data_IF_449550849597
#
_entry.id   IF_449550849597
#
_cell.length_a   1.000
_cell.length_b   1.000
_cell.length_c   1.000
_cell.angle_alpha   90.00
_cell.angle_beta   90.00
_cell.angle_gamma   90.00
#
_symmetry.space_group_name_H-M   'P 1'
#
loop_
_entity.id
_entity.type
_entity.pdbx_description
1 polymer ?
#
# COMPACT_ATOMS: atom_id res chain seq x y z
N UNK A 1 29.43 24.72 15.19
CA UNK A 1 27.95 24.41 14.20
C UNK A 1 28.59 22.71 13.99
N UNK A 2 27.48 22.20 14.52
CA UNK A 2 27.45 20.61 14.07
C UNK A 2 27.06 20.48 12.73
N UNK A 3 27.52 19.84 11.84
CA UNK A 3 27.11 19.27 10.93
C UNK A 3 26.27 18.50 10.73
N UNK A 4 24.70 18.85 9.93
CA UNK A 4 23.83 18.26 9.48
C UNK A 4 24.06 17.28 8.61
N UNK A 5 23.22 15.83 8.91
CA UNK A 5 23.65 15.03 7.62
C UNK A 5 22.24 14.33 7.59
N UNK A 6 22.10 13.41 6.38
CA UNK A 6 20.64 12.57 5.72
C UNK A 6 21.72 11.63 5.80
N UNK A 7 21.48 10.15 6.01
CA UNK A 7 22.20 8.86 6.19
C UNK A 7 20.77 8.51 5.63
N UNK A 8 21.35 8.07 4.18
CA UNK A 8 20.71 6.73 3.29
C UNK A 8 21.63 5.17 4.32
N UNK A 9 20.28 4.45 4.23
CA UNK A 9 20.88 3.01 4.80
C UNK A 9 21.74 2.26 4.67
N UNK A 10 21.63 2.09 2.62
CA UNK A 10 22.68 1.70 1.57
C UNK A 10 24.18 1.93 2.08
N UNK A 11 24.39 3.15 2.94
CA UNK A 11 25.43 3.75 3.54
C UNK A 11 26.15 4.67 3.03
N UNK A 12 25.10 5.47 2.03
CA UNK A 12 25.23 6.62 1.38
C UNK A 12 25.19 8.23 2.33
N UNK A 13 25.97 8.89 3.01
CA UNK A 13 25.37 10.01 3.78
C UNK A 13 26.03 11.16 2.86
N UNK A 14 24.36 11.94 2.90
CA UNK A 14 24.96 12.96 2.45
C UNK A 14 25.31 14.50 2.99
N UNK A 15 26.24 14.34 3.33
CA UNK A 15 27.12 16.20 4.09
C UNK A 15 26.06 17.59 3.61
N UNK A 16 25.46 18.21 4.78
CA UNK A 16 24.87 19.27 4.17
C UNK A 16 25.58 20.51 4.52
N UNK A 17 26.74 20.48 4.57
CA UNK A 17 27.51 21.54 5.26
C UNK A 17 27.50 22.63 5.88
N UNK A 18 26.30 22.67 6.85
CA UNK A 18 25.60 23.45 7.73
C UNK A 18 24.82 24.04 6.50
N UNK A 19 24.20 24.09 5.27
CA UNK A 19 23.39 24.56 4.62
C UNK A 19 21.81 24.11 5.12
N UNK A 20 21.27 25.13 5.25
CA UNK A 20 19.68 24.09 5.87
C UNK A 20 18.85 23.54 4.42
N UNK A 21 18.25 22.14 4.77
CA UNK A 21 17.66 21.48 3.84
C UNK A 21 16.42 21.39 4.51
N UNK A 22 15.24 21.56 3.37
CA UNK A 22 14.32 20.80 3.70
C UNK A 22 13.71 19.76 3.55
N UNK A 23 12.87 18.82 3.98
CA UNK A 23 12.71 17.33 3.52
C UNK A 23 11.42 17.38 3.29
N UNK A 24 10.94 17.74 1.58
CA UNK A 24 8.76 17.86 1.43
C UNK A 24 8.91 16.96 1.46
N UNK A 25 7.64 16.16 1.04
CA UNK A 25 7.20 15.31 0.64
C UNK A 25 6.34 16.12 -0.59
N UNK A 26 6.29 15.89 -1.50
CA UNK A 26 5.24 16.52 -2.82
C UNK A 26 3.85 15.94 -2.53
N UNK A 27 3.33 16.39 -2.93
CA UNK A 27 1.99 16.14 -3.46
C UNK A 27 1.71 14.75 -3.88
N UNK A 28 3.08 14.05 -4.72
CA UNK A 28 2.70 12.72 -4.84
C UNK A 28 3.55 11.71 -4.16
N UNK A 29 3.77 12.10 -2.84
CA UNK A 29 4.56 11.14 -1.93
C UNK A 29 5.68 10.79 -2.18
N UNK A 30 6.33 11.44 -3.34
CA UNK A 30 8.08 11.66 -3.31
C UNK A 30 8.59 12.58 -2.53
N UNK A 31 10.03 12.18 -2.06
CA UNK A 31 10.87 12.58 -1.88
C UNK A 31 11.18 13.75 -2.30
N UNK A 32 11.13 15.20 -2.30
CA UNK A 32 12.19 16.29 -2.41
C UNK A 32 13.11 17.13 -1.77
N UNK A 33 14.44 16.66 -1.53
CA UNK A 33 15.48 17.42 -1.00
C UNK A 33 15.32 18.93 -1.46
N UNK A 34 14.81 20.18 -1.01
CA UNK A 34 14.88 21.00 -1.33
C UNK A 34 15.61 21.70 -0.48
N UNK A 35 16.86 22.83 -1.25
CA UNK A 35 18.07 23.84 -0.40
C UNK A 35 17.70 25.66 -0.61
N UNK A 36 17.41 25.96 -0.13
CA UNK A 36 17.26 27.47 -0.26
C UNK A 36 16.16 27.97 -0.93
N UNK A 37 14.68 27.44 -1.32
CA UNK A 37 13.71 27.67 -1.32
C UNK A 37 13.70 27.44 -3.20
N UNK A 38 14.89 26.38 -3.49
CA UNK A 38 15.60 25.72 -4.67
C UNK A 38 14.86 24.32 -4.23
N UNK A 39 14.54 23.31 -5.67
CA UNK A 39 14.96 22.24 -5.43
C UNK A 39 16.45 21.57 -5.24
N UNK A 40 16.92 21.07 -4.83
CA UNK A 40 18.27 20.51 -4.39
C UNK A 40 18.95 19.99 -6.02
N UNK A 41 19.37 20.41 -6.88
CA UNK A 41 19.94 19.67 -8.07
C UNK A 41 20.57 19.33 -8.00
N UNK A 42 21.11 18.15 -8.53
CA UNK A 42 21.81 16.41 -8.37
C UNK A 42 23.40 16.84 -8.38
N UNK A 43 24.17 17.37 -7.35
CA UNK A 43 25.37 16.75 -7.12
C UNK A 43 25.83 15.60 -7.82
N UNK A 44 26.05 15.12 -9.21
CA UNK A 44 26.28 14.32 -9.98
C UNK A 44 25.90 12.77 -10.05
N UNK A 45 25.48 12.35 -11.01
CA UNK A 45 25.04 10.92 -12.05
C UNK A 45 24.72 9.73 -11.39
N UNK A 46 24.25 10.18 -9.59
CA UNK A 46 23.67 8.75 -8.61
C UNK A 46 22.40 9.34 -8.14
N UNK A 47 22.05 10.02 -7.89
CA UNK A 47 21.57 11.16 -6.49
C UNK A 47 19.86 10.77 -6.73
N UNK A 48 19.13 10.05 -7.50
CA UNK A 48 17.74 10.39 -7.30
C UNK A 48 17.05 9.33 -6.13
N UNK A 49 16.74 9.85 -5.18
CA UNK A 49 16.09 9.36 -3.73
C UNK A 49 14.87 9.18 -4.80
N UNK A 50 14.63 7.83 -5.74
CA UNK A 50 13.36 7.81 -6.13
C UNK A 50 11.76 7.32 -5.72
N UNK A 51 11.60 6.79 -6.51
CA UNK A 51 10.03 6.38 -5.43
C UNK A 51 10.45 5.48 -4.60
N UNK A 52 9.66 5.13 -3.60
CA UNK A 52 9.85 4.13 -2.37
C UNK A 52 11.07 4.47 -1.39
N UNK A 53 10.65 5.59 -0.76
CA UNK A 53 12.14 5.92 0.38
C UNK A 53 10.93 6.01 1.73
N UNK A 54 11.84 5.14 2.61
CA UNK A 54 10.56 6.15 3.86
C UNK A 54 11.79 6.55 4.92
N UNK A 55 10.85 7.35 5.69
CA UNK A 55 11.73 8.16 6.50
C UNK A 55 11.46 7.45 7.93
N UNK A 56 12.58 7.52 8.37
CA UNK A 56 12.33 7.02 10.06
C UNK A 56 13.48 8.56 10.88
N UNK A 57 13.03 8.46 11.79
CA UNK A 57 13.42 9.10 12.46
C UNK A 57 14.64 8.75 13.53
N UNK A 58 16.05 9.44 13.29
CA UNK A 58 17.10 8.75 13.80
C UNK A 58 17.17 8.76 15.42
N UNK A 59 17.20 7.35 15.63
CA UNK A 59 17.05 7.16 17.26
C UNK A 59 18.02 7.92 18.29
N UNK A 60 17.82 7.72 19.33
CA UNK A 60 18.11 9.23 20.04
C UNK A 60 19.72 9.19 20.28
N UNK A 61 20.60 7.99 20.14
CA UNK A 61 21.84 8.28 20.21
C UNK A 61 22.85 8.37 18.59
N UNK A 62 22.23 8.05 17.62
CA UNK A 62 22.73 8.19 16.48
C UNK A 62 23.32 9.18 16.31
N UNK A 63 24.95 9.01 16.26
CA UNK A 63 25.75 9.91 15.51
C UNK A 63 25.17 11.58 15.28
N UNK A 64 26.20 12.64 15.82
CA UNK A 64 25.70 13.73 16.18
C UNK A 64 25.60 14.60 14.53
N UNK A 65 25.03 15.02 14.51
CA UNK A 65 24.03 15.58 13.21
C UNK A 65 23.33 15.35 11.89
N UNK A 66 22.71 13.31 12.67
CA UNK A 66 22.00 13.15 11.68
C UNK A 66 20.23 13.20 11.69
N UNK A 67 19.46 14.44 11.19
CA UNK A 67 18.18 14.41 10.72
C UNK A 67 17.60 13.71 10.58
N UNK A 68 17.62 12.95 9.26
CA UNK A 68 16.45 11.92 9.14
C UNK A 68 17.24 10.34 8.36
N UNK A 69 16.91 9.20 8.79
CA UNK A 69 17.62 8.45 7.74
C UNK A 69 16.43 8.09 7.00
N UNK A 70 16.87 7.36 5.25
CA UNK A 70 16.60 6.94 4.79
C UNK A 70 16.22 5.69 3.92
N UNK A 71 15.57 5.06 4.15
CA UNK A 71 15.30 3.39 3.74
C UNK A 71 14.71 2.97 2.48
N UNK A 72 15.24 2.13 1.39
CA UNK A 72 14.54 1.84 0.67
C UNK A 72 13.53 0.69 0.91
N UNK A 73 12.23 1.08 0.35
CA UNK A 73 11.49 -0.26 0.70
C UNK A 73 10.65 -0.42 -0.76
N UNK A 74 10.33 -1.88 -0.46
CA UNK A 74 9.39 -2.06 -2.12
C UNK A 74 8.08 -1.39 -2.10
N UNK A 75 8.06 -1.51 -3.29
CA UNK A 75 6.60 -1.14 -3.55
C UNK A 75 5.51 -1.48 -3.02
N UNK A 76 5.49 -2.72 -2.53
CA UNK A 76 4.33 -3.94 -1.63
C UNK A 76 4.46 -2.63 -0.27
N UNK A 77 5.49 -2.68 0.12
CA UNK A 77 5.67 -2.53 1.14
C UNK A 77 4.62 -0.93 1.24
N UNK A 78 4.77 0.15 0.34
CA UNK A 78 4.16 1.46 0.72
C UNK A 78 2.81 0.85 0.58
N UNK A 79 2.37 0.01 -0.13
CA UNK A 79 1.07 -0.20 -0.76
C UNK A 79 0.69 -0.72 0.07
N UNK A 80 0.84 -1.69 0.82
CA UNK A 80 0.55 -2.20 2.39
C UNK A 80 0.62 -1.51 3.45
N UNK A 81 1.31 -0.49 3.60
CA UNK A 81 1.49 1.07 4.42
C UNK A 81 0.11 1.99 4.45
N UNK A 82 -0.31 1.93 2.72
CA UNK A 82 -1.40 2.82 2.63
C UNK A 82 -2.62 1.80 3.08
N UNK A 83 -2.79 0.39 2.80
CA UNK A 83 -3.82 0.06 3.41
C UNK A 83 -4.12 -0.20 4.46
N UNK A 84 -3.12 -0.45 5.15
CA UNK A 84 -3.31 0.00 6.91
C UNK A 84 -3.79 1.12 7.07
N UNK A 85 -3.54 2.04 6.68
CA UNK A 85 -3.64 3.70 6.95
C UNK A 85 -5.40 3.44 6.44
N UNK A 86 -5.58 3.34 5.53
CA UNK A 86 -6.95 3.13 5.07
C UNK A 86 -7.79 1.41 6.14
N UNK A 87 -7.45 1.05 6.36
CA UNK A 87 -8.32 0.49 7.40
C UNK A 87 -8.20 0.53 9.13
N UNK A 88 -7.35 1.59 9.33
CA UNK A 88 -7.39 2.17 10.49
C UNK A 88 -8.19 3.21 10.64
N UNK A 89 -8.01 4.25 9.51
CA UNK A 89 -8.83 5.19 9.30
C UNK A 89 -10.26 4.76 9.33
N UNK A 90 -10.64 4.07 8.64
CA UNK A 90 -11.89 3.41 8.39
C UNK A 90 -12.39 2.60 9.44
N UNK A 91 -12.06 2.07 10.47
CA UNK A 91 -12.05 1.04 10.98
C UNK A 91 -13.11 -0.28 10.33
N UNK A 92 -12.02 -1.00 8.98
CA UNK A 92 -12.71 -1.50 8.58
C UNK A 92 -13.04 -2.46 8.68
N UNK A 93 -11.87 -3.38 9.72
CA UNK A 93 -12.22 -4.91 10.44
C UNK A 93 -12.94 -4.75 11.77
N UNK A 94 -13.13 -3.57 11.92
CA UNK A 94 -14.34 -3.11 13.14
C UNK A 94 -14.99 -4.26 13.80
N UNK A 95 -15.37 -5.64 14.37
CA UNK A 95 -16.50 -6.42 14.55
C UNK A 95 -17.08 -7.57 13.84
N UNK A 96 -16.49 -6.97 12.11
CA UNK A 96 -17.39 -7.76 11.17
C UNK A 96 -16.58 -9.12 11.04
N UNK A 97 -16.93 -10.59 11.13
CA UNK A 97 -15.99 -11.46 10.63
C UNK A 97 -16.98 -12.22 9.47
N UNK A 98 -17.35 -12.85 8.19
CA UNK A 98 -16.64 -11.75 7.21
C UNK A 98 -16.75 -10.11 7.44
N UNK A 99 -15.32 -9.57 6.81
CA UNK A 99 -15.33 -8.32 6.84
C UNK A 99 -16.31 -7.30 5.86
N UNK A 100 -17.33 -6.50 6.00
CA UNK A 100 -18.18 -5.65 5.47
C UNK A 100 -18.00 -4.95 4.16
N UNK A 101 -16.93 -5.79 3.64
CA UNK A 101 -16.51 -4.83 2.00
C UNK A 101 -17.49 -4.03 1.35
N UNK A 102 -18.98 -4.58 1.29
CA UNK A 102 -19.95 -3.81 0.73
C UNK A 102 -20.12 -2.67 0.82
N UNK A 103 -19.86 -2.44 3.12
CA UNK A 103 -20.11 -1.11 4.11
C UNK A 103 -18.96 -0.08 3.21
N UNK A 104 -18.03 -0.73 2.62
CA UNK A 104 -16.98 0.11 2.53
C UNK A 104 -16.83 0.97 0.80
N UNK A 105 -17.62 0.17 0.27
CA UNK A 105 -17.80 0.52 -1.11
C UNK A 105 -18.86 1.59 -1.21
N UNK A 106 -20.12 1.12 -0.11
CA UNK A 106 -21.06 2.62 -0.25
C UNK A 106 -20.26 3.27 0.61
N UNK A 107 -19.89 3.32 1.58
CA UNK A 107 -19.06 4.74 2.31
C UNK A 107 -18.20 5.49 1.33
N UNK A 108 -17.23 5.01 0.43
CA UNK A 108 -16.72 5.69 -1.19
C UNK A 108 -17.64 5.84 -2.19
N UNK A 109 -19.00 5.92 -1.95
CA UNK A 109 -20.22 6.16 -2.61
C UNK A 109 -20.22 5.60 -4.14
N UNK A 110 -19.45 4.01 -4.04
CA UNK A 110 -19.97 3.53 -4.71
C UNK A 110 -21.31 2.66 -4.77
N UNK A 111 -21.87 1.80 -5.58
CA UNK A 111 -22.69 0.83 -5.36
C UNK A 111 -22.32 -0.44 -5.98
N UNK A 112 -22.80 -1.44 -5.64
CA UNK A 112 -22.79 -2.60 -5.94
C UNK A 112 -23.94 -3.52 -6.85
N UNK A 113 -23.90 -3.75 -8.14
CA UNK A 113 -24.76 -4.80 -8.94
C UNK A 113 -24.39 -5.63 -9.34
N UNK A 114 -25.65 -6.96 -9.91
CA UNK A 114 -25.42 -7.94 -10.11
C UNK A 114 -25.44 -7.40 -12.07
N UNK A 115 -24.20 -7.79 -12.34
CA UNK A 115 -24.09 -7.15 -14.16
C UNK A 115 -25.16 -8.41 -14.77
N UNK A 116 -26.13 -8.34 -16.06
CA UNK A 116 -26.20 -9.44 -16.74
C UNK A 116 -24.96 -9.75 -17.57
N UNK A 117 -24.96 -11.01 -18.48
CA UNK A 117 -24.24 -11.24 -19.02
C UNK A 117 -23.59 -10.37 -20.63
N UNK A 118 -24.89 -9.60 -20.55
CA UNK A 118 -24.87 -8.65 -21.84
C UNK A 118 -24.54 -7.19 -21.63
N UNK A 119 -24.11 -6.83 -20.36
CA UNK A 119 -23.52 -5.32 -20.05
C UNK A 119 -22.14 -5.10 -20.50
N UNK A 120 -21.19 -6.50 -19.94
CA UNK A 120 -19.76 -6.49 -20.60
C UNK A 120 -19.07 -7.31 -20.66
N UNK A 121 -18.62 -7.63 -22.04
CA UNK A 121 -18.02 -8.57 -22.37
C UNK A 121 -16.57 -7.90 -21.83
N UNK A 122 -15.93 -9.01 -21.36
CA UNK A 122 -14.25 -9.03 -20.26
C UNK A 122 -14.24 -8.57 -19.10
N UNK A 123 -14.88 -7.22 -19.02
CA UNK A 123 -14.54 -6.78 -17.85
C UNK A 123 -15.25 -7.08 -16.41
N UNK A 124 -15.15 -7.41 -15.35
CA UNK A 124 -15.28 -7.97 -13.97
C UNK A 124 -15.60 -6.58 -12.63
N UNK A 125 -15.23 -5.29 -12.99
CA UNK A 125 -15.47 -4.40 -12.49
C UNK A 125 -15.56 -3.11 -13.12
N UNK A 126 -15.80 -1.67 -12.72
CA UNK A 126 -15.84 -0.77 -13.43
C UNK A 126 -15.77 0.71 -12.63
N UNK A 127 -14.58 1.12 -12.52
CA UNK A 127 -14.53 2.68 -11.87
C UNK A 127 -15.07 3.70 -12.91
N UNK A 128 -16.12 3.93 -12.19
CA UNK A 128 -17.26 5.76 -12.95
C UNK A 128 -16.07 6.62 -12.36
N UNK A 129 -16.22 8.03 -13.59
CA UNK A 129 -15.56 9.14 -13.08
C UNK A 129 -16.57 9.84 -12.08
N UNK A 130 -15.79 10.47 -11.18
CA UNK A 130 -16.76 11.12 -10.20
C UNK A 130 -17.50 12.28 -10.92
N UNK A 131 -18.51 12.69 -10.51
CA UNK A 131 -18.99 12.43 -9.25
C UNK A 131 -19.76 10.80 -9.20
N UNK A 132 -19.73 10.59 -10.09
CA UNK A 132 -20.80 9.37 -10.61
C UNK A 132 -20.59 7.82 -9.67
N UNK A 133 -19.65 8.17 -8.45
CA UNK A 133 -19.16 6.62 -7.91
C UNK A 133 -18.32 5.96 -8.47
N UNK A 134 -18.53 4.51 -8.33
CA UNK A 134 -17.99 3.45 -8.63
C UNK A 134 -18.85 2.48 -8.34
N UNK A 135 -18.87 1.50 -9.45
CA UNK A 135 -20.10 -0.04 -9.90
C UNK A 135 -19.30 -0.95 -9.40
N UNK A 136 -19.30 -1.96 -8.69
CA UNK A 136 -18.92 -3.33 -8.57
C UNK A 136 -19.81 -4.00 -8.74
N UNK A 137 -19.07 -4.70 -10.21
CA UNK A 137 -19.77 -5.89 -11.02
C UNK A 137 -19.36 -6.97 -10.34
N UNK A 138 -20.55 -7.97 -10.88
CA UNK A 138 -19.87 -9.75 -10.69
C UNK A 138 -20.89 -10.35 -11.86
N UNK A 139 -20.75 -11.68 -12.12
CA UNK A 139 -21.47 -12.52 -12.39
C UNK A 139 -22.07 -13.65 -11.69
N UNK A 140 -23.11 -14.32 -12.39
CA UNK A 140 -24.13 -14.85 -11.57
C UNK A 140 -23.15 -16.47 -10.91
N UNK A 141 -21.96 -16.92 -11.94
CA UNK A 141 -21.35 -17.54 -11.54
C UNK A 141 -20.09 -17.47 -10.59
N UNK A 142 -20.38 -16.64 -10.29
CA UNK A 142 -18.76 -15.61 -9.53
C UNK A 142 -19.25 -16.37 -8.30
N UNK A 143 -18.54 -17.22 -7.24
CA UNK A 143 -18.50 -17.52 -6.11
C UNK A 143 -18.47 -16.49 -5.19
N UNK A 144 -18.83 -16.54 -3.82
CA UNK A 144 -18.69 -15.64 -3.01
C UNK A 144 -17.28 -14.92 -2.85
N UNK A 145 -16.30 -16.15 -2.60
CA UNK A 145 -14.91 -16.16 -2.43
C UNK A 145 -14.35 -14.46 -3.60
N UNK A 146 -15.14 -14.86 -4.72
CA UNK A 146 -14.57 -14.26 -5.99
C UNK A 146 -15.67 -13.19 -5.83
N UNK A 147 -16.64 -12.94 -5.27
CA UNK A 147 -17.34 -11.58 -4.87
C UNK A 147 -16.56 -10.77 -4.11
N UNK A 148 -16.16 -11.40 -2.86
CA UNK A 148 -15.40 -10.18 -2.27
C UNK A 148 -13.94 -9.85 -2.35
N UNK A 149 -13.30 -10.84 -3.10
CA UNK A 149 -12.41 -10.15 -3.79
C UNK A 149 -12.20 -9.22 -4.61
N UNK A 150 -13.46 -9.04 -5.57
CA UNK A 150 -13.99 -8.09 -6.42
C UNK A 150 -14.01 -6.58 -5.72
N UNK A 151 -14.94 -6.95 -4.63
CA UNK A 151 -15.56 -5.80 -3.87
C UNK A 151 -14.16 -5.20 -3.18
N UNK A 152 -12.78 -6.19 -2.72
CA UNK A 152 -11.50 -5.64 -2.39
C UNK A 152 -10.80 -4.84 -3.11
N UNK A 153 -11.10 -5.36 -4.52
CA UNK A 153 -9.89 -5.19 -5.57
C UNK A 153 -10.19 -3.63 -6.44
N UNK A 154 -11.84 -3.65 -6.53
CA UNK A 154 -12.41 -2.49 -6.31
C UNK A 154 -12.17 -1.44 -5.34
N UNK A 155 -12.17 -1.49 -4.28
CA UNK A 155 -11.80 -0.37 -3.01
C UNK A 155 -10.29 -0.43 -3.33
N UNK A 156 -9.52 -1.09 -3.68
CA UNK A 156 -7.81 -1.14 -3.35
C UNK A 156 -7.76 -0.16 -4.72
N UNK A 157 -8.61 -0.16 -5.75
CA UNK A 157 -8.46 0.35 -7.35
C UNK A 157 -8.58 2.13 -7.38
N UNK A 158 -9.78 2.46 -6.38
CA UNK A 158 -10.03 3.91 -6.22
C UNK A 158 -9.20 4.28 -4.75
N UNK A 159 -8.76 3.80 -4.08
CA UNK A 159 -7.73 4.36 -3.43
C UNK A 159 -6.04 4.14 -3.43
N UNK A 160 -6.08 3.57 -4.63
CA UNK A 160 -4.79 3.79 -4.93
C UNK A 160 -4.42 4.83 -6.10
N UNK A 161 -5.52 4.47 -7.38
CA UNK A 161 -5.75 6.07 -8.13
C UNK A 161 -5.82 7.27 -7.19
N UNK A 162 -6.86 7.28 -6.61
CA UNK A 162 -6.66 8.56 -5.63
C UNK A 162 -5.02 8.74 -5.03
N UNK A 163 -4.19 7.77 -4.64
CA UNK A 163 -3.21 7.99 -3.66
C UNK A 163 -1.82 8.27 -4.71
N UNK A 164 -1.95 7.55 -5.52
CA UNK A 164 -1.07 7.46 -6.58
C UNK A 164 -0.66 7.87 -8.28
N UNK A 165 -1.52 7.78 -8.71
CA UNK A 165 -1.91 8.23 -9.75
C UNK A 165 -2.64 9.96 -9.72
N UNK A 166 -2.78 10.79 -8.58
CA UNK A 166 -3.42 11.90 -8.70
C UNK A 166 -4.54 12.17 -9.14
N UNK A 167 -5.16 11.68 -10.34
CA UNK A 167 -6.63 11.73 -10.27
C UNK A 167 -7.01 10.57 -10.63
N UNK A 168 -8.49 10.01 -10.49
CA UNK A 168 -9.23 9.21 -10.55
C UNK A 168 -9.41 8.07 -11.91
N UNK A 169 -8.62 7.41 -12.91
CA UNK A 169 -8.76 6.92 -13.69
C UNK A 169 -10.31 6.64 -14.10
N UNK A 170 -10.75 6.57 -15.24
CA UNK A 170 -11.83 6.37 -15.74
C UNK A 170 -11.86 5.64 -16.32
N UNK A 171 -11.43 4.46 -15.69
CA UNK A 171 -10.56 2.66 -16.42
C UNK A 171 -11.60 1.65 -15.89
N UNK A 172 -12.01 0.82 -16.78
CA UNK A 172 -12.65 -0.25 -16.44
C UNK A 172 -11.66 -1.05 -16.61
N UNK A 173 -11.52 -1.68 -15.12
CA UNK A 173 -10.97 -2.51 -14.64
C UNK A 173 -11.46 -4.27 -14.58
N UNK A 174 -10.28 -5.06 -15.99
CA UNK A 174 -10.91 -6.54 -15.59
C UNK A 174 -10.08 -6.80 -14.79
N UNK A 175 -10.21 -6.74 -13.41
CA UNK A 175 -9.79 -7.85 -12.80
C UNK A 175 -9.85 -9.32 -12.58
N UNK A 176 -10.05 -9.89 -14.39
CA UNK A 176 -9.52 -10.84 -14.56
C UNK A 176 -8.39 -10.75 -14.99
N UNK A 177 -7.67 -10.06 -15.80
CA UNK A 177 -6.06 -10.01 -15.61
C UNK A 177 -5.65 -10.17 -14.39
N UNK A 178 -4.53 -10.68 -14.91
CA UNK A 178 -3.97 -12.03 -13.46
C UNK A 178 -3.19 -10.80 -13.15
N UNK A 179 -3.06 -11.21 -11.33
CA UNK A 179 -1.96 -10.26 -10.30
C UNK A 179 -0.53 -9.73 -11.22
N UNK A 180 -0.05 -10.44 -12.07
CA UNK A 180 1.09 -9.88 -12.95
C UNK A 180 0.64 -8.25 -13.62
N UNK A 181 -0.10 -7.83 -13.79
CA UNK A 181 -0.49 -6.29 -14.59
C UNK A 181 -0.98 -5.39 -13.04
N UNK A 182 -1.53 -5.65 -12.27
CA UNK A 182 -1.58 -4.70 -10.63
C UNK A 182 -1.36 -5.24 -10.14
N UNK A 183 -0.65 -5.90 -9.29
CA UNK A 183 0.12 -6.34 -8.10
C UNK A 183 -0.55 -5.39 -7.05
N UNK A 184 0.05 -4.56 -7.03
CA UNK A 184 -0.42 -3.80 -6.03
C UNK A 184 -1.77 -3.54 -5.68
N UNK A 185 -3.12 -3.99 -5.96
CA UNK A 185 -4.37 -3.76 -6.53
C UNK A 185 -4.56 -4.90 -5.54
N UNK A 186 -3.94 -6.47 -5.83
CA UNK A 186 -4.05 -7.33 -5.18
C UNK A 186 -3.44 -7.40 -3.41
N UNK A 187 -2.01 -6.48 -3.09
CA UNK A 187 -1.43 -6.79 -2.26
C UNK A 187 -2.68 -5.78 -1.36
N UNK A 188 -3.13 -4.16 -1.53
CA UNK A 188 -4.22 -3.94 -0.78
C UNK A 188 -5.31 -4.36 -0.20
N UNK A 189 -6.16 -5.21 -1.77
CA UNK A 189 -6.90 -6.04 -1.55
C UNK A 189 -6.93 -7.35 -0.39
N UNK A 190 -5.66 -7.82 -0.50
CA UNK A 190 -5.13 -9.05 0.44
C UNK A 190 -4.99 -8.48 2.14
N UNK A 191 -4.52 -7.51 2.29
CA UNK A 191 -5.00 -6.92 3.85
C UNK A 191 -6.51 -6.13 3.47
N UNK A 192 -7.23 -5.84 2.87
CA UNK A 192 -8.83 -5.69 3.28
C UNK A 192 -9.52 -6.49 3.70
N UNK A 193 -9.20 -7.73 3.13
CA UNK A 193 -10.07 -9.22 3.33
C UNK A 193 -9.67 -9.68 4.27
N UNK A 194 -8.33 -9.64 4.59
CA UNK A 194 -7.34 -10.46 5.80
C UNK A 194 -6.85 -9.52 7.17
N UNK A 195 -7.77 -9.75 8.37
CA UNK A 195 -7.05 -8.47 9.23
C UNK A 195 -5.99 -9.05 9.97
N UNK A 196 -5.33 -8.23 10.46
CA UNK A 196 -3.77 -8.26 10.71
C UNK A 196 -3.90 -9.34 12.18
N UNK A 197 -5.18 -9.33 13.24
CA UNK A 197 -5.02 -10.46 14.12
C UNK A 197 -5.30 -11.76 13.75
N UNK A 198 -5.64 -12.36 12.46
CA UNK A 198 -6.46 -13.51 11.72
C UNK A 198 -4.64 -13.31 11.25
N UNK A 199 -4.19 -12.72 10.44
CA UNK A 199 -2.91 -13.23 9.82
C UNK A 199 -2.09 -13.73 10.33
N UNK A 200 -1.45 -13.02 11.54
CA UNK A 200 -0.65 -13.17 12.40
C UNK A 200 -1.08 -14.97 12.62
N UNK A 201 -1.52 -15.95 12.67
CA UNK A 201 -1.87 -17.45 12.81
C UNK A 201 -1.61 -17.90 11.73
N UNK A 202 -1.58 -17.53 10.20
CA UNK A 202 -1.54 -17.72 9.27
C UNK A 202 0.24 -18.25 8.60
N UNK A 203 0.54 -18.73 9.22
CA UNK A 203 2.09 -19.35 9.08
C UNK A 203 2.38 -19.69 8.49
N UNK A 204 1.59 -20.84 8.18
CA UNK A 204 1.68 -21.62 7.25
C UNK A 204 0.24 -22.25 6.43
N UNK A 205 0.94 -22.77 5.11
CA UNK A 205 -1.19 -22.74 4.38
C UNK A 205 -1.99 -23.61 5.19
N UNK A 206 -1.52 -24.74 6.18
CA UNK A 206 -2.44 -25.10 6.54
C UNK A 206 -3.64 -24.82 7.60
N UNK A 207 -2.85 -23.60 8.41
CA UNK A 207 -3.43 -22.90 9.25
C UNK A 207 -4.52 -21.18 8.35
N UNK A 208 -4.00 -20.85 7.31
CA UNK A 208 -4.29 -19.86 6.14
C UNK A 208 -5.15 -20.97 5.60
N UNK A 209 -5.55 -22.06 5.09
CA UNK A 209 -7.30 -22.74 5.17
C UNK A 209 -8.22 -22.97 5.67
N UNK A 210 -8.03 -22.55 7.09
CA UNK A 210 -8.67 -22.12 8.51
C UNK A 210 -8.97 -21.01 8.73
N UNK A 211 -7.92 -20.41 8.18
CA UNK A 211 -8.73 -18.46 8.34
C UNK A 211 -9.36 -18.62 6.90
N UNK A 212 -9.07 -19.05 6.01
CA UNK A 212 -9.93 -18.83 5.09
C UNK A 212 -11.41 -19.16 4.60
N UNK A 213 -11.42 -20.49 5.45
CA UNK A 213 -12.87 -20.95 5.37
C UNK A 213 -13.66 -19.99 6.56
N UNK A 214 -13.19 -19.64 7.74
CA UNK A 214 -13.86 -18.26 8.17
C UNK A 214 -14.09 -17.32 7.68
N UNK A 215 -13.36 -16.58 6.99
CA UNK A 215 -13.34 -15.33 6.37
C UNK A 215 -14.06 -15.38 4.94
N UNK A 216 -14.11 -16.83 4.66
CA UNK A 216 -14.43 -17.05 2.93
C UNK A 216 -13.71 -16.15 1.74
N UNK A 217 -12.55 -16.57 2.34
CA UNK A 217 -11.40 -15.75 1.24
C UNK A 217 -10.26 -17.11 0.87
N UNK A 218 -9.80 -16.87 -0.11
CA UNK A 218 -8.82 -17.99 -0.62
C UNK A 218 -7.44 -17.83 0.44
N UNK A 219 -7.03 -18.83 0.12
CA UNK A 219 -6.06 -19.25 1.72
C UNK A 219 -4.77 -19.14 1.11
N UNK A 220 -4.71 -18.77 -0.15
CA UNK A 220 -2.99 -18.33 -0.82
C UNK A 220 -2.92 -16.74 -0.52
N UNK A 221 -4.23 -16.10 -0.64
CA UNK A 221 -4.57 -14.76 0.05
C UNK A 221 -4.02 -14.50 1.53
N UNK A 222 -4.68 -15.68 2.09
CA UNK A 222 -4.56 -15.25 3.77
C UNK A 222 -2.84 -15.41 3.77
N UNK A 223 -2.22 -16.27 3.83
CA UNK A 223 -1.27 -16.74 3.51
C UNK A 223 -0.30 -15.32 2.99
N UNK A 224 -0.57 -14.97 1.76
CA UNK A 224 -0.12 -13.37 1.39
C UNK A 224 -0.45 -12.27 2.20
N UNK A 225 -1.97 -12.39 2.87
CA UNK A 225 -1.54 -11.14 3.94
C UNK A 225 -1.04 -11.28 4.87
N UNK A 226 -0.57 -12.49 5.64
CA UNK A 226 0.48 -12.97 6.91
C UNK A 226 2.10 -12.47 6.27
N UNK A 227 2.47 -12.17 4.99
CA UNK A 227 3.67 -12.02 4.57
C UNK A 227 3.26 -10.54 4.37
N UNK A 228 2.28 -9.61 3.91
CA UNK A 228 2.64 -8.64 3.86
C UNK A 228 2.30 -7.72 5.20
N UNK A 229 1.72 -8.20 6.94
CA UNK A 229 1.08 -7.51 7.82
C UNK A 229 2.79 -7.75 8.27
N UNK A 230 3.68 -9.09 8.55
CA UNK A 230 4.82 -8.78 8.92
C UNK A 230 6.07 -7.69 8.36
N UNK A 231 5.82 -8.04 7.36
CA UNK A 231 6.19 -7.36 6.30
C UNK A 231 6.31 -5.33 6.92
N UNK A 232 5.05 -5.24 7.08
CA UNK A 232 4.99 -3.86 7.57
C UNK A 232 5.38 -3.58 9.36
N UNK A 233 4.70 -4.88 9.78
CA UNK A 233 5.20 -5.26 11.43
C UNK A 233 6.88 -5.04 11.67
N UNK A 234 7.29 -5.75 10.77
CA UNK A 234 9.02 -6.11 11.20
C UNK A 234 9.51 -4.61 11.45
N UNK A 235 10.47 -4.84 12.69
CA UNK A 235 10.92 -3.79 13.32
C UNK A 235 12.27 -3.38 12.28
N UNK A 236 12.38 -2.25 11.68
CA UNK A 236 13.32 -1.77 10.87
C UNK A 236 14.76 -3.00 11.15
N UNK A 237 14.72 -3.81 9.87
CA UNK A 237 16.08 -4.82 10.22
C UNK A 237 17.47 -3.59 10.98
N UNK A 238 17.93 -3.29 12.36
CA UNK A 238 18.83 -2.86 12.67
C UNK A 238 19.88 -3.37 11.96
N UNK A 239 20.75 -2.19 11.37
CA UNK A 239 22.09 -2.46 10.54
C UNK A 239 22.83 -3.66 11.27
N UNK A 240 23.16 -4.85 11.05
CA UNK A 240 24.29 -5.55 11.06
C UNK A 240 25.34 -5.06 11.44
N UNK A 241 25.29 -4.46 12.37
CA UNK A 241 26.82 -3.66 12.97
C UNK A 241 27.87 -5.07 12.23
N UNK A 242 28.58 -5.29 11.03
CA UNK A 242 29.15 -6.19 10.67
C UNK A 242 30.42 -5.21 11.05
N UNK A 243 30.57 -5.16 12.11
CA UNK A 243 32.39 -4.80 12.77
C UNK A 243 33.40 -5.94 12.16
N UNK A 244 34.50 -5.22 11.91
CA UNK A 244 35.04 -3.97 12.47
C UNK A 244 35.48 -3.36 11.73
#
# INVERSE_FOLDING_TARGET
MTNQRIAVRDGVVFDLDGSPVSLCVNPYDELELWRDGRLAEPLYDSDYVGDFWEILEPDGDSAQGVIAILVKRSRRYFVAQAAQGFIERWNVHDGARPVNLRAQVKRLGGWVSRAGPDLFPGARARLLPPPAGFQVLWREEDDENRRQELLALTIAARVTDMKFDGFPRTEYYDFSDTPNTRPDLHWFATLLMVPAEQAAFAHSMEFAYWIGEELNVDPARVHEAHQLWDEIAAPDPTPSSSKP
#
